data_IF_587285467165
#
_entry.id   IF_587285467165
#
_cell.length_a   1.000
_cell.length_b   1.000
_cell.length_c   1.000
_cell.angle_alpha   90.00
_cell.angle_beta   90.00
_cell.angle_gamma   90.00
#
_symmetry.space_group_name_H-M   'P 1'
#
loop_
_entity.id
_entity.type
_entity.pdbx_description
1 polymer ?
#
# COMPACT_ATOMS: atom_id res chain seq x y z
N UNK A 1 10.83 -2.41 -14.15
CA UNK A 1 12.41 -2.96 -13.41
C UNK A 1 12.75 -4.42 -12.77
N UNK A 2 12.17 -4.28 -11.80
CA UNK A 2 12.74 -5.83 -11.71
C UNK A 2 11.55 -6.93 -12.10
N UNK A 3 10.38 -6.39 -11.93
CA UNK A 3 8.96 -7.17 -12.46
C UNK A 3 9.29 -7.22 -13.99
N UNK A 4 9.93 -6.50 -14.72
CA UNK A 4 9.90 -6.41 -16.32
C UNK A 4 9.39 -5.26 -16.60
N UNK A 5 8.27 -5.10 -15.92
CA UNK A 5 6.99 -4.02 -16.60
C UNK A 5 7.25 -2.63 -17.07
N UNK A 6 8.48 -2.37 -16.38
CA UNK A 6 9.02 -1.24 -16.77
C UNK A 6 10.64 -1.04 -17.51
N UNK A 7 10.59 -0.43 -18.21
CA UNK A 7 12.57 -0.40 -18.59
C UNK A 7 13.11 1.09 -18.38
N UNK A 8 14.19 1.11 -18.30
CA UNK A 8 14.84 1.91 -17.97
C UNK A 8 15.51 2.41 -16.68
N UNK A 9 16.38 3.60 -16.61
CA UNK A 9 16.87 4.04 -14.74
C UNK A 9 15.35 4.34 -14.08
N UNK A 10 15.32 3.95 -13.26
CA UNK A 10 14.49 4.72 -12.23
C UNK A 10 13.96 5.88 -11.50
N UNK A 11 15.22 6.09 -11.41
CA UNK A 11 15.00 8.09 -11.72
C UNK A 11 13.86 8.83 -12.41
N UNK A 12 14.31 8.35 -13.66
CA UNK A 12 13.82 8.77 -14.87
C UNK A 12 12.58 8.66 -15.04
N UNK A 13 12.33 7.16 -14.53
CA UNK A 13 11.16 6.59 -14.11
C UNK A 13 10.17 7.11 -13.38
N UNK A 14 10.49 7.45 -12.43
CA UNK A 14 9.90 7.95 -11.10
C UNK A 14 9.45 9.60 -11.52
N UNK A 15 10.26 10.38 -12.07
CA UNK A 15 10.76 11.78 -12.24
C UNK A 15 9.39 12.05 -13.69
N UNK A 16 9.28 10.95 -14.26
CA UNK A 16 7.87 10.90 -15.05
C UNK A 16 6.79 10.28 -14.78
N UNK A 17 6.93 10.27 -13.89
CA UNK A 17 5.10 9.44 -13.09
C UNK A 17 4.90 8.19 -13.66
N UNK A 18 5.75 7.17 -14.48
CA UNK A 18 5.18 6.27 -15.35
C UNK A 18 5.30 4.93 -14.47
N UNK A 19 4.83 4.88 -12.85
CA UNK A 19 4.39 3.95 -12.50
C UNK A 19 3.11 3.87 -12.14
N UNK A 20 2.50 5.72 -12.29
CA UNK A 20 0.94 5.50 -12.30
C UNK A 20 0.44 4.65 -12.18
N UNK A 21 0.74 4.16 -13.63
CA UNK A 21 -0.86 3.42 -14.37
C UNK A 21 -0.64 2.06 -13.52
N UNK A 22 0.08 1.80 -12.18
CA UNK A 22 -0.08 0.30 -11.53
C UNK A 22 -0.09 1.13 -10.42
N UNK A 23 0.27 2.00 -9.80
CA UNK A 23 0.31 2.53 -8.62
C UNK A 23 -0.89 3.84 -8.66
N UNK A 24 -1.55 4.27 -8.80
CA UNK A 24 -2.51 4.91 -9.45
C UNK A 24 -3.09 5.95 -8.11
N UNK A 25 -2.94 5.54 -6.87
CA UNK A 25 -3.65 5.88 -5.61
C UNK A 25 -2.53 6.95 -4.75
N UNK A 26 -3.35 7.48 -3.65
CA UNK A 26 -1.91 7.66 -2.63
C UNK A 26 -1.64 6.57 -1.98
N UNK A 27 -0.37 7.00 -0.47
CA UNK A 27 0.15 5.62 -0.04
C UNK A 27 -0.70 5.88 1.19
N UNK A 28 -1.25 6.69 1.48
CA UNK A 28 -1.69 7.09 3.21
C UNK A 28 -3.16 8.43 3.34
N UNK A 29 -3.54 8.07 4.46
CA UNK A 29 -4.64 9.39 4.77
C UNK A 29 -5.15 8.55 6.09
N UNK A 30 -5.39 9.85 6.71
CA UNK A 30 -5.44 9.86 8.48
C UNK A 30 -6.82 8.94 8.25
N UNK A 31 -6.36 8.52 9.87
CA UNK A 31 -8.19 7.55 10.59
C UNK A 31 -8.40 7.65 11.47
N UNK A 32 -9.55 7.87 11.91
CA UNK A 32 -9.88 8.01 13.19
C UNK A 32 -11.47 7.44 13.47
N UNK A 33 -12.49 8.90 13.48
CA UNK A 33 -13.83 8.42 13.42
C UNK A 33 -14.07 7.83 12.40
N UNK A 34 -14.24 8.91 10.94
CA UNK A 34 -14.16 8.29 9.91
C UNK A 34 -12.92 7.42 9.17
N UNK A 35 -13.17 6.36 8.12
CA UNK A 35 -11.96 6.20 7.72
C UNK A 35 -11.12 6.64 6.78
N UNK A 36 -11.71 7.71 6.15
CA UNK A 36 -10.79 9.17 5.33
C UNK A 36 -10.79 9.93 6.45
N UNK A 37 -10.20 10.37 7.81
CA UNK A 37 -10.65 11.07 8.80
C UNK A 37 -10.44 12.37 8.44
N UNK A 38 -11.07 13.71 9.13
CA UNK A 38 -10.28 14.51 8.68
C UNK A 38 -9.73 14.99 9.63
N UNK A 39 -8.25 16.55 8.57
CA UNK A 39 -7.24 17.07 9.15
C UNK A 39 -6.81 17.64 7.98
N UNK A 40 -6.15 18.71 7.99
CA UNK A 40 -4.91 18.90 7.04
C UNK A 40 -3.48 18.19 6.32
N UNK A 41 -3.74 17.82 5.45
CA UNK A 41 -2.45 17.21 4.75
C UNK A 41 -1.51 18.39 4.92
N UNK A 42 -1.73 19.44 4.59
CA UNK A 42 -0.55 20.42 4.24
C UNK A 42 -1.03 21.65 5.69
N UNK A 43 0.56 22.44 5.95
CA UNK A 43 -0.39 23.38 6.58
C UNK A 43 -0.61 24.91 6.26
N UNK A 44 -0.65 25.82 6.65
CA UNK A 44 -1.25 27.18 6.13
C UNK A 44 -0.10 27.83 5.33
N UNK A 45 1.08 27.47 4.66
CA UNK A 45 1.69 27.13 3.74
C UNK A 45 1.82 26.42 2.48
N UNK A 46 1.46 25.70 2.72
CA UNK A 46 0.45 24.28 1.37
C UNK A 46 2.08 23.77 1.54
N UNK A 47 2.91 23.79 2.42
CA UNK A 47 3.83 22.43 2.70
C UNK A 47 3.19 21.37 3.35
N UNK A 48 3.78 20.17 3.00
CA UNK A 48 3.02 18.71 3.72
C UNK A 48 3.04 19.27 5.73
N UNK A 49 2.26 18.48 5.98
CA UNK A 49 2.21 18.66 7.37
C UNK A 49 3.06 17.62 7.91
N UNK A 50 3.63 18.16 9.28
CA UNK A 50 4.48 17.20 9.50
C UNK A 50 3.96 16.04 10.48
N UNK A 51 4.25 14.96 10.92
CA UNK A 51 3.75 14.29 11.92
C UNK A 51 4.27 14.03 13.07
N UNK A 52 3.12 14.34 14.00
CA UNK A 52 2.94 14.66 15.38
C UNK A 52 2.65 13.48 16.34
N UNK A 53 3.37 13.22 17.18
CA UNK A 53 2.71 12.19 18.33
C UNK A 53 1.25 12.20 18.33
N UNK A 54 0.20 11.11 18.47
CA UNK A 54 -1.34 10.95 18.74
C UNK A 54 -1.59 10.83 16.56
N UNK A 55 -0.79 11.07 15.80
CA UNK A 55 -2.21 10.91 14.57
C UNK A 55 -1.90 9.61 14.44
N UNK A 56 -3.17 9.54 13.62
CA UNK A 56 -2.95 7.77 12.96
C UNK A 56 -3.37 8.05 11.52
N UNK A 57 -2.59 7.28 10.87
CA UNK A 57 -3.02 6.83 9.43
C UNK A 57 -2.51 5.71 8.96
N UNK A 58 -2.87 5.00 7.60
CA UNK A 58 -2.73 4.58 7.06
C UNK A 58 -1.89 4.58 6.17
N UNK A 59 -0.76 2.92 5.80
CA UNK A 59 0.37 3.04 5.16
C UNK A 59 -0.08 1.53 3.62
N UNK A 60 -0.74 1.74 2.75
CA UNK A 60 -1.12 1.24 1.90
C UNK A 60 -0.98 1.41 0.80
N UNK A 61 0.38 0.61 0.15
CA UNK A 61 1.05 0.65 -0.81
C UNK A 61 0.13 -0.30 -1.79
N UNK A 62 0.25 -0.62 -3.12
CA UNK A 62 -0.18 -1.17 -4.14
C UNK A 62 -0.20 -0.94 -5.28
N UNK A 63 -0.11 -2.41 -5.91
CA UNK A 63 0.49 -2.73 -7.14
C UNK A 63 -0.73 -3.24 -8.37
N UNK A 64 -1.43 -2.80 -9.46
CA UNK A 64 -2.66 -3.78 -10.05
C UNK A 64 -1.73 -3.39 -11.61
N UNK A 65 -2.29 -4.73 -12.08
CA UNK A 65 -1.94 -4.58 -14.06
C UNK A 65 -3.53 -5.08 -14.40
N UNK A 66 -3.78 -4.66 -15.51
CA UNK A 66 -4.86 -4.51 -16.06
C UNK A 66 -4.20 -5.48 -17.05
N UNK A 67 -5.56 -6.36 -16.85
CA UNK A 67 -5.28 -8.09 -18.14
C UNK A 67 -5.07 -7.55 -19.33
N UNK A 68 -5.49 -6.38 -19.97
CA UNK A 68 -5.50 -5.98 -21.08
C UNK A 68 -4.40 -5.01 -21.73
N UNK A 69 -3.29 -4.88 -20.63
CA UNK A 69 -2.27 -4.24 -20.74
C UNK A 69 -1.17 -4.89 -21.13
N UNK A 70 -0.95 -5.09 -22.37
CA UNK A 70 -0.12 -5.78 -23.53
C UNK A 70 1.51 -5.32 -22.92
N UNK A 71 1.95 -4.19 -21.77
CA UNK A 71 3.29 -3.62 -21.42
C UNK A 71 3.59 -4.06 -20.35
N UNK A 72 2.54 -4.93 -19.33
CA UNK A 72 2.43 -6.01 -18.77
C UNK A 72 2.67 -6.97 -18.99
N UNK A 73 4.29 -8.07 -18.48
CA UNK A 73 4.46 -9.70 -18.74
C UNK A 73 3.03 -10.14 -18.33
N UNK A 74 2.98 -11.43 -18.98
CA UNK A 74 1.54 -12.37 -19.25
C UNK A 74 1.28 -12.66 -17.93
N UNK A 75 2.26 -12.97 -17.13
CA UNK A 75 2.05 -13.84 -15.94
C UNK A 75 1.48 -12.99 -14.64
N UNK A 76 1.53 -11.88 -15.05
CA UNK A 76 1.19 -10.43 -13.88
C UNK A 76 0.06 -10.13 -14.03
N UNK A 77 -0.60 -10.40 -15.09
CA UNK A 77 -1.82 -9.54 -16.03
C UNK A 77 -3.26 -9.93 -15.22
N UNK A 78 -4.09 -8.62 -14.65
CA UNK A 78 -4.99 -9.21 -13.72
C UNK A 78 -4.63 -9.32 -12.46
N UNK A 79 -3.10 -9.17 -12.44
CA UNK A 79 -3.01 -9.31 -10.40
C UNK A 79 -3.05 -7.71 -9.99
N UNK A 80 -3.79 -7.96 -8.81
CA UNK A 80 -3.52 -6.72 -8.25
C UNK A 80 -3.44 -7.05 -5.91
N UNK A 81 -2.63 -6.32 -5.90
CA UNK A 81 -1.91 -6.39 -4.55
C UNK A 81 -1.91 -5.45 -3.94
N UNK A 82 -2.85 -4.93 -2.74
CA UNK A 82 -2.25 -4.14 -1.56
C UNK A 82 -2.42 -4.86 -0.07
N UNK A 83 -1.10 -4.28 0.41
CA UNK A 83 -1.24 -4.35 1.53
C UNK A 83 -1.24 -3.09 2.77
N UNK A 84 -2.01 -3.02 3.61
CA UNK A 84 -2.00 -2.10 4.23
C UNK A 84 -1.73 -1.99 5.58
N UNK A 85 -1.47 -1.38 6.01
CA UNK A 85 -1.13 -0.65 7.93
C UNK A 85 -2.01 -0.15 8.17
N UNK A 86 -2.51 0.36 9.77
CA UNK A 86 -3.26 0.95 10.47
C UNK A 86 -1.35 2.05 11.39
N UNK A 87 -1.15 2.91 11.70
CA UNK A 87 -0.01 3.31 12.17
C UNK A 87 -0.08 4.23 12.91
N UNK A 88 -0.01 4.22 14.19
CA UNK A 88 0.11 5.77 15.19
C UNK A 88 1.06 5.84 15.14
N UNK A 89 1.72 7.69 15.11
CA UNK A 89 2.66 8.27 15.39
C UNK A 89 3.05 8.33 16.87
N UNK A 90 3.80 8.42 17.35
CA UNK A 90 4.23 8.23 18.52
C UNK A 90 5.90 9.34 18.95
N UNK A 91 6.00 9.57 19.82
CA UNK A 91 6.51 10.21 20.50
C UNK A 91 8.46 10.14 19.61
N UNK A 92 8.70 8.51 19.86
CA UNK A 92 10.37 8.11 19.48
C UNK A 92 9.99 7.16 18.14
N UNK A 93 8.80 7.74 17.39
CA UNK A 93 8.84 6.89 16.07
C UNK A 93 7.20 6.19 15.76
N UNK A 94 6.91 5.28 15.78
CA UNK A 94 5.46 4.49 15.07
C UNK A 94 5.63 3.36 15.42
N UNK A 95 3.67 3.07 15.71
CA UNK A 95 3.29 1.66 16.22
C UNK A 95 2.12 1.24 15.06
N UNK A 96 2.59 0.35 14.99
CA UNK A 96 1.94 -0.61 13.70
C UNK A 96 0.58 -1.02 14.68
N UNK A 97 -0.91 -0.58 14.68
CA UNK A 97 -1.59 -1.28 15.11
C UNK A 97 -2.30 -2.54 14.82
N UNK A 98 -1.99 -3.12 13.00
CA UNK A 98 -2.90 -3.95 12.89
C UNK A 98 -1.45 -4.90 12.27
N UNK A 99 -0.24 -4.68 13.17
CA UNK A 99 0.47 -5.95 13.03
C UNK A 99 0.47 -7.28 13.51
N UNK A 100 -0.63 -7.56 13.90
CA UNK A 100 -1.04 -8.60 14.13
C UNK A 100 -1.29 -9.30 13.25
N UNK A 101 -2.17 -8.94 12.01
CA UNK A 101 -2.47 -9.35 10.30
C UNK A 101 -1.29 -9.88 9.66
N UNK A 102 -1.49 -11.21 9.39
CA UNK A 102 -0.32 -12.24 8.47
C UNK A 102 -0.04 -11.12 7.15
N UNK A 103 1.20 -11.09 6.67
CA UNK A 103 1.50 -10.41 5.03
C UNK A 103 2.36 -10.77 4.92
N UNK A 104 3.78 -11.63 5.47
CA UNK A 104 4.91 -12.25 4.79
C UNK A 104 3.62 -13.32 3.93
N UNK A 105 4.76 -13.80 3.27
CA UNK A 105 4.02 -14.96 2.07
C UNK A 105 4.09 -16.09 2.90
N UNK A 106 5.51 -16.46 3.76
CA UNK A 106 5.01 -17.86 4.93
C UNK A 106 3.90 -17.64 5.86
N UNK A 107 3.89 -16.75 6.33
CA UNK A 107 2.14 -16.16 7.58
C UNK A 107 1.42 -16.40 6.91
N UNK A 108 1.09 -16.16 5.71
CA UNK A 108 -0.21 -16.38 4.87
C UNK A 108 -0.42 -17.24 4.70
N UNK A 109 0.71 -18.41 4.24
CA UNK A 109 0.81 -19.88 3.91
C UNK A 109 0.03 -20.70 5.14
N UNK A 110 0.98 -20.32 6.26
CA UNK A 110 0.95 -21.30 7.33
C UNK A 110 -0.74 -21.20 7.89
N UNK A 111 -1.45 -19.45 8.30
CA UNK A 111 -2.84 -19.25 8.02
C UNK A 111 -3.81 -20.11 7.65
N UNK A 112 -3.41 -20.10 6.29
CA UNK A 112 -4.33 -20.77 4.81
C UNK A 112 -4.29 -21.94 5.26
N UNK A 113 -3.30 -22.92 5.63
CA UNK A 113 -2.95 -23.94 5.55
C UNK A 113 -3.86 -24.88 7.06
N UNK A 114 -3.76 -23.76 8.50
CA UNK A 114 -4.21 -24.13 9.24
C UNK A 114 -5.83 -24.24 9.56
N UNK A 115 -6.47 -23.45 8.39
CA UNK A 115 -8.04 -23.53 8.37
C UNK A 115 -8.42 -24.97 7.67
N UNK A 116 -9.02 -25.51 8.12
CA UNK A 116 -9.54 -27.10 7.26
C UNK A 116 -10.31 -26.04 6.13
N UNK A 117 -9.98 -26.46 4.94
CA UNK A 117 -11.41 -25.91 3.94
C UNK A 117 -12.37 -26.50 4.79
N UNK A 118 -13.65 -25.23 4.86
CA UNK A 118 -14.72 -25.71 4.79
C UNK A 118 -15.48 -26.41 3.67
N UNK A 119 -16.08 -27.42 3.61
CA UNK A 119 -16.64 -28.06 2.79
C UNK A 119 -17.38 -26.84 1.82
N UNK A 120 -17.22 -26.94 0.80
CA UNK A 120 -18.13 -26.10 -0.09
C UNK A 120 -19.69 -27.07 -0.08
N UNK A 121 -20.69 -25.96 0.02
CA UNK A 121 -21.95 -26.21 -0.40
C UNK A 121 -22.21 -27.06 -1.30
#
# INVERSE_FOLDING_TARGET
>A
VALGVLRGRTARLFAKAKYKPFYMHGTSHWLGRDVHDVGRYQDLNGKARAFEPGMVTTVEPGLYFDVRDRRVPAPLRGIGIRIEDDVLVTKDGTRVLSAACPKSVRMLRDACADHPSRPTP
#
